data_IF_678180682491
#
_entry.id   IF_678180682491
#
_cell.length_a   1.000
_cell.length_b   1.000
_cell.length_c   1.000
_cell.angle_alpha   90.00
_cell.angle_beta   90.00
_cell.angle_gamma   90.00
#
_symmetry.space_group_name_H-M   'P 1'
#
loop_
_entity.id
_entity.type
_entity.pdbx_description
1 polymer ?
#
# COMPACT_ATOMS: atom_id res chain seq x y z
N UNK A 1 -17.38 32.81 -12.83
CA UNK A 1 -17.02 32.37 -11.26
C UNK A 1 -16.87 31.02 -11.63
N UNK A 2 -15.77 30.24 -11.64
CA UNK A 2 -15.50 29.44 -11.35
C UNK A 2 -14.39 28.98 -10.32
N UNK A 3 -14.98 28.18 -9.47
CA UNK A 3 -14.55 27.41 -8.00
C UNK A 3 -13.10 27.22 -8.58
N UNK A 4 -12.41 27.39 -7.82
CA UNK A 4 -10.91 26.42 -7.92
C UNK A 4 -11.03 25.56 -7.52
N UNK A 5 -10.47 24.28 -7.62
CA UNK A 5 -10.01 23.18 -7.31
C UNK A 5 -9.66 23.09 -6.18
N UNK A 6 -9.25 22.14 -5.16
CA UNK A 6 -8.79 22.48 -4.45
C UNK A 6 -7.59 22.10 -4.20
N UNK A 7 -6.30 22.25 -3.89
CA UNK A 7 -5.03 22.10 -4.68
C UNK A 7 -4.42 20.95 -3.68
N UNK A 8 -4.95 19.74 -4.47
CA UNK A 8 -4.43 18.74 -3.33
C UNK A 8 -2.94 18.16 -2.78
N UNK A 9 -2.02 18.84 -3.28
CA UNK A 9 -0.39 19.24 -2.75
C UNK A 9 0.12 19.89 -2.72
N UNK A 10 -0.41 20.61 -1.77
CA UNK A 10 -0.29 22.05 -1.23
C UNK A 10 1.18 22.29 -0.07
N UNK A 11 1.62 20.94 0.32
CA UNK A 11 2.65 20.67 1.15
C UNK A 11 3.55 19.37 1.08
N UNK A 12 4.36 19.31 -0.80
CA UNK A 12 5.31 18.72 -1.30
C UNK A 12 6.27 19.21 -0.89
N UNK A 13 7.31 19.15 0.35
CA UNK A 13 8.64 19.12 0.21
C UNK A 13 9.16 19.35 1.56
N UNK A 14 9.29 17.87 2.21
CA UNK A 14 9.70 18.61 3.84
C UNK A 14 10.90 17.17 3.95
N UNK A 15 11.51 17.25 4.84
CA UNK A 15 12.89 16.73 5.62
C UNK A 15 11.96 15.26 5.97
N UNK A 16 12.96 13.91 6.04
CA UNK A 16 12.72 12.67 6.63
C UNK A 16 11.95 13.30 8.25
N UNK A 17 12.66 13.89 8.87
CA UNK A 17 12.25 14.31 10.19
C UNK A 17 11.02 14.88 10.51
N UNK A 18 10.85 15.89 9.71
CA UNK A 18 9.35 16.58 9.18
C UNK A 18 7.98 15.52 8.50
N UNK A 19 8.50 14.95 7.79
CA UNK A 19 7.69 14.23 7.51
C UNK A 19 7.36 13.02 8.29
N UNK A 20 7.75 12.48 8.96
CA UNK A 20 7.50 11.88 10.48
C UNK A 20 7.12 12.76 11.67
N UNK A 21 7.46 14.04 11.70
CA UNK A 21 6.84 15.12 12.45
C UNK A 21 5.10 15.22 12.03
N UNK A 22 5.21 15.02 10.51
CA UNK A 22 3.79 15.44 10.00
C UNK A 22 2.88 14.77 9.91
N UNK A 23 3.57 13.31 10.03
CA UNK A 23 2.73 12.01 10.15
C UNK A 23 2.22 11.87 11.88
N UNK A 24 3.19 12.15 12.30
CA UNK A 24 2.90 11.88 13.80
C UNK A 24 1.54 12.95 14.28
N UNK A 25 1.88 14.29 13.94
CA UNK A 25 1.00 15.05 13.89
C UNK A 25 -0.78 14.80 13.23
N UNK A 26 -0.51 14.19 12.46
CA UNK A 26 -1.43 13.90 11.49
C UNK A 26 -2.35 12.66 12.06
N UNK A 27 -1.47 11.62 12.50
CA UNK A 27 -1.92 10.27 13.26
C UNK A 27 -2.57 11.06 14.87
N UNK A 28 -1.81 12.28 15.45
CA UNK A 28 -2.62 12.54 16.07
C UNK A 28 -3.91 13.02 16.52
N UNK A 29 -4.19 14.45 15.39
CA UNK A 29 -5.17 14.44 14.86
C UNK A 29 -6.17 13.75 14.02
N UNK A 30 -5.67 12.75 13.52
CA UNK A 30 -6.88 12.13 13.40
C UNK A 30 -7.60 10.93 14.16
N UNK A 31 -7.10 10.43 15.41
CA UNK A 31 -6.98 10.42 16.63
C UNK A 31 -8.08 10.81 17.20
N UNK A 32 -7.93 12.18 17.72
CA UNK A 32 -8.97 13.24 18.21
C UNK A 32 -10.02 12.76 17.77
N UNK A 33 -10.50 12.89 16.60
CA UNK A 33 -11.75 13.03 15.79
C UNK A 33 -12.58 11.88 16.06
N UNK A 34 -13.75 11.98 16.88
CA UNK A 34 -14.62 10.97 17.07
C UNK A 34 -15.41 10.38 15.99
N UNK A 35 -15.15 9.34 15.36
CA UNK A 35 -16.28 8.53 14.35
C UNK A 35 -15.47 7.99 13.75
N UNK A 36 -13.93 8.50 13.38
CA UNK A 36 -13.49 8.00 11.89
C UNK A 36 -12.51 6.68 11.87
N UNK A 37 -12.61 5.37 11.12
CA UNK A 37 -11.64 4.34 11.63
C UNK A 37 -10.91 3.88 11.30
N UNK A 38 -10.31 4.59 10.08
CA UNK A 38 -9.46 4.42 9.29
C UNK A 38 -8.17 5.36 9.10
N UNK A 39 -6.97 5.19 9.72
CA UNK A 39 -5.95 6.39 9.55
C UNK A 39 -4.90 6.30 8.98
N UNK A 40 -4.16 7.08 8.90
CA UNK A 40 -2.86 7.11 7.62
C UNK A 40 -2.25 5.13 7.50
N UNK A 41 -1.74 5.08 6.44
CA UNK A 41 -1.73 3.60 5.74
C UNK A 41 -0.46 3.69 5.10
N UNK A 42 0.44 2.48 4.89
CA UNK A 42 1.86 2.94 5.08
C UNK A 42 2.42 1.12 4.31
N UNK A 43 3.27 1.78 3.46
CA UNK A 43 3.69 0.55 2.59
C UNK A 43 5.53 0.57 2.12
N UNK A 44 5.66 -0.33 2.45
CA UNK A 44 7.58 -0.50 1.70
C UNK A 44 6.95 -0.84 -0.04
N UNK A 45 7.96 -0.19 -0.73
CA UNK A 45 8.17 -0.05 -2.01
C UNK A 45 9.36 -0.83 -2.35
N UNK A 46 9.66 -1.74 -2.97
CA UNK A 46 11.15 -1.75 -3.47
C UNK A 46 11.12 -2.07 -4.93
N UNK A 47 12.05 -1.59 -5.74
CA UNK A 47 11.95 -1.64 -7.22
C UNK A 47 12.36 -3.04 -7.60
N UNK A 48 11.57 -3.37 -8.76
CA UNK A 48 10.89 -2.77 -9.67
C UNK A 48 9.46 -2.40 -9.36
N UNK A 49 9.13 -2.62 -8.38
CA UNK A 49 7.52 -2.88 -7.91
C UNK A 49 6.69 -1.34 -7.75
N UNK A 50 5.69 -1.37 -8.07
CA UNK A 50 4.90 -0.32 -7.21
C UNK A 50 4.11 -0.65 -6.29
N UNK A 51 3.81 0.44 -5.29
CA UNK A 51 3.07 0.47 -4.10
C UNK A 51 2.27 -0.59 -3.80
N UNK A 52 0.89 -1.02 -5.00
CA UNK A 52 0.53 -1.73 -4.83
C UNK A 52 0.07 -2.97 -5.98
N UNK A 53 1.32 -3.12 -7.05
CA UNK A 53 1.39 -4.16 -7.83
C UNK A 53 2.84 -4.48 -8.03
N UNK A 54 3.10 -5.80 -8.49
CA UNK A 54 4.34 -6.20 -8.91
C UNK A 54 4.68 -6.48 -10.65
N UNK A 55 5.87 -6.09 -10.55
CA UNK A 55 6.57 -5.82 -12.08
C UNK A 55 7.03 -6.87 -12.46
N UNK A 56 7.35 -7.86 -11.51
CA UNK A 56 8.26 -9.18 -11.73
C UNK A 56 7.32 -10.40 -12.67
N UNK A 57 8.14 -11.41 -12.50
CA UNK A 57 7.29 -12.60 -13.14
C UNK A 57 7.09 -13.83 -11.80
N UNK A 58 7.77 -13.09 -10.35
CA UNK A 58 8.07 -13.85 -9.30
C UNK A 58 8.60 -13.40 -8.03
N UNK A 59 8.25 -13.44 -7.29
CA UNK A 59 8.84 -12.92 -5.73
C UNK A 59 9.22 -13.95 -4.82
N UNK A 60 10.59 -14.49 -5.00
CA UNK A 60 10.89 -15.64 -4.25
C UNK A 60 10.28 -17.00 -4.64
N UNK A 61 9.51 -17.41 -4.26
CA UNK A 61 8.81 -18.79 -4.67
C UNK A 61 7.40 -18.83 -5.31
N UNK A 62 6.94 -17.02 -5.20
CA UNK A 62 6.08 -17.25 -5.61
C UNK A 62 5.59 -16.65 -6.52
N UNK A 63 4.53 -16.86 -7.37
CA UNK A 63 4.32 -16.24 -8.96
C UNK A 63 4.09 -15.16 -8.79
N UNK A 64 3.97 -13.65 -9.82
CA UNK A 64 3.20 -12.89 -9.88
C UNK A 64 1.80 -13.09 -11.03
N UNK A 65 0.80 -13.61 -10.48
CA UNK A 65 -0.42 -13.02 -11.21
C UNK A 65 -0.90 -11.56 -12.02
N UNK A 66 -1.33 -11.78 -13.66
CA UNK A 66 -0.73 -10.39 -14.39
C UNK A 66 -2.74 -10.61 -14.84
N UNK A 67 -3.20 -8.94 -15.16
CA UNK A 67 -4.17 -9.38 -15.75
C UNK A 67 -3.73 -9.12 -17.48
N UNK A 68 -5.13 -8.64 -18.15
CA UNK A 68 -4.88 -8.77 -19.44
C UNK A 68 -3.88 -7.83 -19.38
N UNK A 69 -3.24 -6.87 -19.08
CA UNK A 69 -2.37 -6.41 -19.74
C UNK A 69 -0.71 -6.27 -18.93
N UNK A 70 0.05 -6.71 -19.10
CA UNK A 70 1.30 -7.58 -18.09
C UNK A 70 2.29 -6.58 -17.54
N UNK A 71 2.04 -4.95 -18.83
CA UNK A 71 2.27 -3.75 -17.82
C UNK A 71 1.87 -2.79 -17.18
N UNK A 72 1.06 -3.26 -16.80
CA UNK A 72 0.05 -2.99 -15.59
C UNK A 72 0.39 -3.11 -14.46
N UNK A 73 1.43 -4.56 -13.89
CA UNK A 73 1.57 -4.86 -13.19
C UNK A 73 0.72 -6.57 -13.04
N UNK A 74 1.06 -7.11 -11.89
CA UNK A 74 0.05 -8.24 -10.96
C UNK A 74 0.56 -8.66 -9.93
N UNK A 75 -0.50 -9.34 -9.41
CA UNK A 75 -0.43 -9.73 -7.99
C UNK A 75 0.49 -11.08 -7.56
N UNK A 76 0.65 -10.84 -6.48
CA UNK A 76 1.73 -11.96 -5.87
C UNK A 76 1.00 -13.25 -5.33
N UNK A 77 1.01 -13.87 -5.67
CA UNK A 77 0.64 -15.61 -5.54
C UNK A 77 0.47 -15.42 -3.66
N UNK A 78 -1.05 -15.47 -3.49
CA UNK A 78 -1.32 -15.74 -1.79
C UNK A 78 -1.50 -14.33 -1.41
N UNK A 79 -1.23 -13.15 -1.85
CA UNK A 79 -1.96 -11.96 -1.47
C UNK A 79 -3.07 -11.41 -1.77
N UNK A 80 -4.55 -12.25 -2.57
CA UNK A 80 -5.55 -12.27 -2.41
C UNK A 80 -6.14 -13.81 -2.83
N UNK A 81 -7.07 -13.91 -2.38
CA UNK A 81 -8.04 -15.34 -1.97
C UNK A 81 -8.52 -15.59 -4.09
N UNK A 82 -7.44 -16.14 -4.88
CA UNK A 82 -8.15 -16.72 -6.45
C UNK A 82 -8.92 -17.92 -6.12
N UNK A 83 -9.89 -18.06 -6.94
CA UNK A 83 -11.10 -19.07 -7.13
C UNK A 83 -10.33 -19.84 -7.83
N UNK A 84 -10.22 -20.95 -7.32
CA UNK A 84 -9.71 -22.97 -7.88
C UNK A 84 -10.98 -23.15 -9.16
N UNK A 85 -11.70 -22.87 -9.30
CA UNK A 85 -12.62 -23.26 -10.76
C UNK A 85 -12.04 -22.12 -11.72
N UNK A 86 -11.39 -20.83 -11.57
CA UNK A 86 -10.87 -20.07 -12.51
C UNK A 86 -10.04 -19.20 -11.60
N UNK A 87 -8.81 -18.98 -12.09
CA UNK A 87 -7.92 -18.16 -11.32
C UNK A 87 -8.05 -16.91 -11.73
N UNK A 88 -8.57 -16.61 -12.55
CA UNK A 88 -8.73 -15.29 -13.22
C UNK A 88 -9.80 -14.34 -12.26
N UNK A 89 -10.45 -15.14 -11.26
CA UNK A 89 -11.30 -14.32 -10.53
C UNK A 89 -10.52 -14.45 -9.13
N UNK A 90 -11.07 -13.31 -8.96
CA UNK A 90 -10.59 -12.69 -6.82
C UNK A 90 -11.44 -13.39 -5.91
N UNK A 91 -11.52 -13.56 -4.73
CA UNK A 91 -13.12 -13.84 -4.18
C UNK A 91 -12.53 -12.63 -3.08
N UNK A 92 -13.72 -12.64 -2.35
CA UNK A 92 -13.85 -11.95 -1.00
C UNK A 92 -13.28 -12.50 -0.34
N UNK A 93 -12.20 -12.22 0.85
CA UNK A 93 -11.51 -12.37 1.86
C UNK A 93 -11.03 -11.41 2.79
N UNK A 94 -11.08 -11.63 4.76
CA UNK A 94 -10.86 -10.53 5.49
C UNK A 94 -9.49 -10.70 5.81
N UNK A 95 -8.84 -12.00 5.27
CA UNK A 95 -7.72 -12.39 5.60
C UNK A 95 -6.66 -12.16 4.47
N UNK A 96 -6.70 -12.24 3.14
CA UNK A 96 -5.84 -11.57 2.13
C UNK A 96 -6.19 -10.29 1.44
N UNK A 97 -5.06 -10.09 1.40
CA UNK A 97 -5.17 -8.90 0.57
C UNK A 97 -3.98 -8.06 0.96
N UNK A 98 -3.56 -6.90 0.37
CA UNK A 98 -2.20 -6.08 0.24
C UNK A 98 -1.86 -5.64 1.84
N UNK A 99 -0.82 -6.08 2.18
CA UNK A 99 -0.62 -5.79 3.68
C UNK A 99 0.14 -3.89 3.31
N UNK A 100 -0.38 -3.38 4.70
CA UNK A 100 -0.17 -2.48 4.94
C UNK A 100 0.08 -1.98 6.49
N UNK A 101 0.88 -0.64 6.95
CA UNK A 101 1.38 -0.84 8.00
C UNK A 101 0.46 0.45 8.79
N UNK A 102 0.00 0.72 9.69
CA UNK A 102 -0.72 2.01 10.32
C UNK A 102 -0.04 3.04 11.06
N UNK A 103 1.09 2.23 11.36
CA UNK A 103 2.37 3.12 11.94
C UNK A 103 3.36 3.35 11.39
N UNK A 104 4.25 4.16 10.94
CA UNK A 104 5.19 4.78 10.88
C UNK A 104 6.51 3.77 11.09
N UNK A 105 6.67 3.42 12.59
CA UNK A 105 7.57 2.30 13.11
C UNK A 105 6.89 0.56 13.13
N UNK A 106 6.00 0.52 12.58
CA UNK A 106 5.94 -0.69 11.67
C UNK A 106 6.17 -0.59 10.37
N UNK A 107 5.95 0.16 9.71
CA UNK A 107 6.93 0.13 8.42
C UNK A 107 8.10 0.38 8.23
N UNK A 108 9.17 1.18 9.32
CA UNK A 108 10.57 0.94 9.59
C UNK A 108 11.05 -0.51 10.05
N UNK A 109 9.92 -1.12 10.85
CA UNK A 109 10.67 -2.89 11.34
C UNK A 109 10.20 -3.99 9.73
N UNK A 110 8.95 -3.23 8.60
CA UNK A 110 8.94 -3.77 7.54
C UNK A 110 10.17 -3.76 6.56
N UNK A 111 10.36 -2.24 6.67
CA UNK A 111 11.69 -2.11 5.67
C UNK A 111 12.60 -2.52 6.13
N UNK A 112 13.44 -2.51 7.44
CA UNK A 112 14.20 -3.36 7.99
C UNK A 112 14.49 -4.93 7.77
N UNK A 113 12.96 -5.28 7.83
CA UNK A 113 13.42 -6.57 7.32
C UNK A 113 12.94 -7.48 6.55
N UNK A 114 12.61 -6.70 4.95
CA UNK A 114 12.60 -6.60 3.63
C UNK A 114 13.75 -6.05 3.37
N UNK A 115 14.70 -5.09 3.70
CA UNK A 115 15.89 -4.92 3.25
C UNK A 115 17.03 -5.53 3.36
N UNK A 116 16.91 -6.63 4.79
CA UNK A 116 17.99 -7.74 4.45
C UNK A 116 18.16 -9.10 3.41
N UNK A 117 16.68 -8.99 3.14
CA UNK A 117 16.92 -9.72 1.71
C UNK A 117 17.42 -9.44 0.18
N UNK A 118 17.38 -7.85 0.29
CA UNK A 118 17.39 -6.87 -1.31
C UNK A 118 18.86 -7.52 -1.46
N UNK A 119 19.51 -7.48 -2.96
CA UNK A 119 20.73 -6.92 -3.13
C UNK A 119 21.41 -5.20 -2.81
N UNK A 120 22.47 -4.99 -2.61
CA UNK A 120 23.06 -4.30 -2.78
C UNK A 120 22.96 -3.00 -3.39
N UNK A 121 22.30 -1.65 -2.87
CA UNK A 121 21.69 -0.59 -4.14
C UNK A 121 20.72 -0.87 -4.83
N UNK A 122 19.71 -1.82 -3.82
CA UNK A 122 18.48 -2.02 -4.14
C UNK A 122 17.81 -0.37 -4.09
N UNK A 123 16.93 0.42 -4.99
CA UNK A 123 16.33 1.20 -3.86
C UNK A 123 14.58 0.87 -2.92
N UNK A 124 14.27 1.69 -1.96
CA UNK A 124 13.35 0.93 -1.44
C UNK A 124 12.72 2.52 -1.16
N UNK A 125 11.47 2.34 -1.29
CA UNK A 125 10.34 3.81 -0.97
C UNK A 125 9.73 3.54 -0.20
N UNK A 126 8.99 4.66 1.02
CA UNK A 126 7.61 4.00 1.18
C UNK A 126 6.21 4.91 0.76
N UNK A 127 5.61 3.91 0.19
CA UNK A 127 4.19 4.63 -0.01
C UNK A 127 3.62 5.07 1.21
N UNK A 128 2.99 6.36 1.11
CA UNK A 128 1.70 6.23 2.25
C UNK A 128 0.94 7.08 1.78
N UNK A 129 -0.70 6.72 2.56
CA UNK A 129 -2.19 7.30 2.10
C UNK A 129 -2.74 8.02 3.15
N UNK A 130 -2.89 9.22 3.16
CA UNK A 130 -4.04 9.38 4.67
C UNK A 130 -4.91 9.36 3.69
N UNK A 131 -5.94 8.41 4.80
CA UNK A 131 -7.43 8.20 4.15
C UNK A 131 -8.30 9.21 5.18
N UNK A 132 -8.14 10.36 4.63
CA UNK A 132 -8.82 11.75 5.04
C UNK A 132 -10.53 11.74 4.73
N UNK A 133 -10.87 10.99 4.00
CA UNK A 133 -12.59 10.37 3.35
C UNK A 133 -12.27 9.25 2.79
N UNK A 134 -13.12 7.99 3.58
CA UNK A 134 -12.96 6.57 2.56
C UNK A 134 -13.63 6.49 1.16
N UNK A 135 -14.69 7.56 1.16
CA UNK A 135 -15.09 7.31 -0.68
C UNK A 135 -14.06 7.09 -1.66
N UNK A 136 -12.79 7.22 -1.07
CA UNK A 136 -11.62 7.29 -2.00
C UNK A 136 -11.40 6.10 -2.04
N UNK A 137 -11.59 4.90 -1.40
CA UNK A 137 -11.45 3.40 -1.95
C UNK A 137 -12.59 3.14 -2.99
N UNK A 138 -11.77 2.56 -3.90
CA UNK A 138 -12.55 1.93 -4.86
C UNK A 138 -14.24 0.80 -4.65
N UNK A 139 -15.13 0.70 -5.11
CA UNK A 139 -15.72 -0.14 -4.62
C UNK A 139 -15.64 -1.55 -4.69
N UNK A 140 -15.89 -2.56 -3.54
CA UNK A 140 -15.42 -4.19 -4.05
C UNK A 140 -13.73 -4.01 -2.94
N UNK A 141 -13.52 -3.35 -2.42
CA UNK A 141 -12.45 -3.06 -1.75
C UNK A 141 -12.75 -2.52 -0.22
N UNK A 142 -11.65 -2.91 0.50
CA UNK A 142 -11.57 -1.82 1.77
C UNK A 142 -10.63 -2.79 2.69
N UNK A 143 -10.19 -1.90 3.79
CA UNK A 143 -8.91 -2.05 4.82
C UNK A 143 -9.83 -3.23 6.20
N UNK A 144 -8.90 -3.83 6.07
CA UNK A 144 -9.42 -5.09 7.30
C UNK A 144 -8.03 -5.07 8.20
N UNK A 145 -8.37 -5.02 9.40
CA UNK A 145 -7.39 -4.71 10.43
C UNK A 145 -6.56 -6.34 10.80
N UNK A 146 -5.76 -6.65 10.36
CA UNK A 146 -5.02 -8.22 10.74
C UNK A 146 -5.88 -8.50 12.08
N UNK A 147 -6.05 -9.57 12.88
CA UNK A 147 -6.52 -10.68 13.70
C UNK A 147 -5.72 -10.68 15.00
N UNK A 148 -4.12 -10.62 14.38
CA UNK A 148 -3.29 -10.79 14.99
C UNK A 148 -2.44 -9.62 15.09
N UNK A 149 -2.88 -8.14 14.97
CA UNK A 149 -1.63 -7.15 14.70
C UNK A 149 -2.38 -5.93 14.53
N UNK A 150 -3.35 -5.59 15.19
CA UNK A 150 -3.49 -4.35 14.96
C UNK A 150 -2.74 -2.89 14.56
N UNK A 151 -1.60 -3.00 14.10
CA UNK A 151 -0.94 -2.23 13.41
C UNK A 151 -0.91 -2.10 12.10
N UNK A 152 -1.42 -3.71 11.73
CA UNK A 152 -1.30 -4.04 10.42
C UNK A 152 -2.78 -4.20 9.87
N UNK A 153 -2.66 -3.58 8.47
CA UNK A 153 -3.82 -3.89 7.64
C UNK A 153 -3.71 -4.88 6.51
N UNK A 154 -5.05 -5.39 6.32
CA UNK A 154 -4.65 -5.75 4.20
C UNK A 154 -5.83 -4.99 3.79
N UNK A 155 -5.43 -4.46 2.65
CA UNK A 155 -6.32 -4.41 1.40
C UNK A 155 -7.17 -5.09 0.71
N UNK A 156 -8.25 -5.65 0.93
CA UNK A 156 -9.03 -6.80 0.82
C UNK A 156 -9.71 -6.66 -0.52
N UNK A 157 -10.50 -7.50 -1.30
CA UNK A 157 -11.21 -7.71 -1.81
C UNK A 157 -12.29 -7.83 -0.86
N UNK A 158 -13.64 -7.43 -1.08
CA UNK A 158 -14.80 -7.42 -0.31
C UNK A 158 -16.13 -8.08 -0.86
N UNK A 159 -15.89 -7.83 -2.65
CA UNK A 159 -16.94 -8.28 -3.61
C UNK A 159 -16.08 -8.73 -4.73
N UNK A 160 -16.44 -10.08 -5.37
CA UNK A 160 -15.52 -11.36 -6.29
C UNK A 160 -15.44 -10.03 -7.47
N UNK A 161 -14.16 -10.08 -8.14
CA UNK A 161 -13.74 -9.36 -9.34
C UNK A 161 -12.88 -10.10 -9.71
N UNK A 162 -12.89 -10.13 -11.44
CA UNK A 162 -11.45 -10.34 -12.24
C UNK A 162 -10.20 -9.69 -11.59
N UNK A 163 -8.91 -10.37 -12.13
CA UNK A 163 -8.04 -9.86 -11.66
C UNK A 163 -7.39 -8.56 -12.35
N UNK A 164 -7.82 -8.38 -13.67
CA UNK A 164 -7.68 -7.42 -14.15
C UNK A 164 -8.13 -6.30 -13.63
N UNK A 165 -9.28 -6.29 -12.92
CA UNK A 165 -10.30 -4.99 -12.63
C UNK A 165 -9.89 -4.70 -11.22
N UNK A 166 -8.90 -5.59 -10.35
CA UNK A 166 -8.43 -5.52 -9.45
C UNK A 166 -7.13 -4.96 -9.48
N UNK A 167 -6.51 -5.11 -10.55
CA UNK A 167 -5.10 -4.44 -10.96
C UNK A 167 -5.67 -3.01 -10.91
N UNK A 168 -6.32 -2.81 -11.84
CA UNK A 168 -6.99 -1.27 -12.49
C UNK A 168 -6.94 -0.34 -10.63
N UNK A 169 -8.20 -1.31 -10.08
CA UNK A 169 -8.04 -0.20 -8.63
C UNK A 169 -7.28 -0.34 -8.25
N UNK A 170 -6.27 -1.48 -7.78
CA UNK A 170 -4.99 -0.98 -7.15
C UNK A 170 -4.26 0.03 -7.44
N UNK A 171 -4.03 0.06 -9.18
CA UNK A 171 -3.63 1.21 -9.87
C UNK A 171 -3.86 2.71 -9.74
N UNK A 172 -5.08 2.67 -9.28
CA UNK A 172 -6.09 3.71 -8.73
C UNK A 172 -5.33 4.33 -7.37
N UNK A 173 -5.57 3.27 -6.59
CA UNK A 173 -5.17 3.53 -5.22
C UNK A 173 -3.69 4.46 -5.38
N UNK A 174 -2.71 3.53 -5.96
CA UNK A 174 -1.31 4.10 -6.08
C UNK A 174 -1.28 5.40 -6.47
N UNK A 175 -1.96 5.64 -7.42
CA UNK A 175 -2.03 7.41 -7.67
C UNK A 175 -2.57 7.77 -6.87
N UNK A 176 -3.18 7.74 -5.59
CA UNK A 176 -3.31 8.57 -4.29
C UNK A 176 -2.20 8.24 -3.14
N UNK A 177 -1.94 7.65 -3.29
CA UNK A 177 -0.47 7.38 -2.62
C UNK A 177 0.18 8.70 -2.86
N UNK A 178 1.55 9.21 -1.57
CA UNK A 178 2.64 10.14 -1.71
C UNK A 178 3.75 9.60 -1.34
N UNK A 179 4.77 9.16 -2.26
CA UNK A 179 5.61 8.56 -2.37
C UNK A 179 7.06 8.80 -1.86
N UNK A 180 7.75 8.37 -0.98
CA UNK A 180 9.13 8.77 -0.14
C UNK A 180 10.48 7.72 -0.93
N UNK A 181 10.90 8.51 -1.91
CA UNK A 181 11.58 8.39 -2.47
C UNK A 181 13.51 8.41 -1.80
N UNK A 182 14.20 7.30 -2.24
CA UNK A 182 15.91 7.49 -1.89
C UNK A 182 15.91 7.76 -0.59
N UNK A 183 15.16 6.44 0.46
CA UNK A 183 15.13 6.48 1.56
C UNK A 183 16.33 5.56 1.92
N UNK A 184 17.56 6.14 2.50
CA UNK A 184 18.97 5.41 3.05
C UNK A 184 18.34 4.43 4.28
N UNK A 185 17.74 3.54 4.00
CA UNK A 185 18.09 2.61 5.22
C UNK A 185 19.88 2.58 5.60
N UNK A 186 19.87 3.05 6.85
CA UNK A 186 21.18 3.00 7.80
C UNK A 186 21.16 1.45 8.48
N UNK A 187 20.19 0.42 8.36
CA UNK A 187 20.32 -0.74 8.01
C UNK A 187 21.50 -1.51 7.26
N UNK A 188 22.04 -0.68 5.87
CA UNK A 188 23.50 -1.65 5.77
C UNK A 188 24.70 -1.16 6.64
N UNK A 189 24.78 -0.73 7.38
CA UNK A 189 25.57 -0.73 8.36
C UNK A 189 26.02 -1.85 9.31
N UNK A 190 27.19 -2.72 8.90
CA UNK A 190 27.71 -3.50 9.87
C UNK A 190 29.33 -2.58 10.27
#
# INVERSE_FOLDING_TARGET
MGKSKPYVFQNQLKTLASIEDRINKLIAQHRDMKGKSQDVMFRTTIEPHSPTVYHTESLGKKRVIFGDEQSQGGLKEGDYLLSESNPDWVLPSKTHGLSFSSTFNQTKFTLDLLGRFQKKGTKISVAYWILEDSTSIPKGLGFEVDPNNSEHFFLVVTEKMLVSQLIEKLNFISQRMAIMNDLDLEAYKK
#
